data_IF_381844481945
#
_entry.id   IF_381844481945
#
_cell.length_a   1.000
_cell.length_b   1.000
_cell.length_c   1.000
_cell.angle_alpha   90.00
_cell.angle_beta   90.00
_cell.angle_gamma   90.00
#
_symmetry.space_group_name_H-M   'P 1'
#
loop_
_entity.id
_entity.type
_entity.pdbx_description
1 polymer ?
#
# COMPACT_ATOMS: atom_id res chain seq x y z
N UNK A 1 -23.53 6.83 -14.27
CA UNK A 1 -23.27 5.86 -14.62
C UNK A 1 -21.72 6.06 -14.39
N UNK A 2 -20.82 5.72 -14.02
CA UNK A 2 -19.31 5.77 -14.18
C UNK A 2 -18.71 4.75 -14.78
N UNK A 3 -19.34 2.97 -15.00
CA UNK A 3 -18.94 2.02 -15.78
C UNK A 3 -17.64 1.99 -16.87
N UNK A 4 -18.41 3.01 -18.60
CA UNK A 4 -17.50 3.19 -19.13
C UNK A 4 -16.39 3.92 -19.21
N UNK A 5 -15.92 4.63 -18.08
CA UNK A 5 -15.11 5.92 -17.66
C UNK A 5 -14.06 5.24 -16.82
N UNK A 6 -14.46 4.16 -16.20
CA UNK A 6 -13.46 3.52 -15.08
C UNK A 6 -12.50 2.61 -16.23
N UNK A 7 -12.61 2.55 -17.30
CA UNK A 7 -11.62 1.66 -17.55
C UNK A 7 -10.09 2.56 -18.25
N UNK A 8 -10.44 3.58 -18.53
CA UNK A 8 -10.08 5.12 -18.79
C UNK A 8 -9.34 5.66 -17.78
N UNK A 9 -9.51 5.45 -16.23
CA UNK A 9 -8.87 6.00 -15.51
C UNK A 9 -7.21 6.17 -14.91
N UNK A 10 -6.83 6.90 -15.16
CA UNK A 10 -5.25 6.56 -14.86
C UNK A 10 -4.77 6.83 -13.68
N UNK A 11 -5.76 7.58 -13.24
CA UNK A 11 -5.05 7.99 -11.42
C UNK A 11 -7.06 7.39 -10.61
N UNK A 12 -6.67 6.69 -9.27
CA UNK A 12 -7.74 6.47 -8.39
C UNK A 12 -7.13 7.31 -7.18
N UNK A 13 -8.27 8.04 -6.59
CA UNK A 13 -7.87 8.01 -4.89
C UNK A 13 -9.00 7.36 -4.48
N UNK A 14 -9.11 6.47 -3.30
CA UNK A 14 -9.95 5.98 -1.98
C UNK A 14 -9.88 6.83 -1.02
N UNK A 15 -10.63 7.53 -0.69
CA UNK A 15 -10.63 7.87 0.56
C UNK A 15 -11.66 7.11 1.53
N UNK A 16 -11.69 7.03 2.81
CA UNK A 16 -12.32 6.06 3.94
C UNK A 16 -12.54 5.18 3.43
N UNK A 17 -11.98 4.12 2.82
CA UNK A 17 -12.12 2.85 2.67
C UNK A 17 -11.86 2.10 3.44
N UNK A 18 -13.19 1.19 3.91
CA UNK A 18 -13.24 -0.02 5.07
C UNK A 18 -12.51 -1.47 4.53
N UNK A 19 -11.49 -1.31 5.21
CA UNK A 19 -11.13 -3.32 4.46
C UNK A 19 -10.91 -3.54 3.22
N UNK A 20 -11.62 -4.47 2.58
CA UNK A 20 -11.45 -4.82 1.30
C UNK A 20 -11.90 -3.92 0.34
N UNK A 21 -12.45 -3.53 0.58
CA UNK A 21 -13.62 -2.43 -0.31
C UNK A 21 -12.73 -2.08 -1.54
N UNK A 22 -11.40 -1.60 -1.21
CA UNK A 22 -10.51 -1.28 -2.97
C UNK A 22 -10.41 -2.67 -3.37
N UNK A 23 -9.94 -3.62 -2.94
CA UNK A 23 -10.21 -4.85 -3.59
C UNK A 23 -11.04 -5.68 -4.32
N UNK A 24 -12.50 -5.52 -4.14
CA UNK A 24 -13.68 -5.69 -4.36
C UNK A 24 -14.43 -4.77 -5.50
N UNK A 25 -14.17 -3.37 -4.93
CA UNK A 25 -13.79 -2.40 -6.36
C UNK A 25 -13.27 -2.75 -8.00
N UNK A 26 -11.91 -3.30 -7.39
CA UNK A 26 -11.13 -3.37 -8.54
C UNK A 26 -11.41 -5.04 -8.90
N UNK A 27 -11.64 -6.10 -8.33
CA UNK A 27 -12.18 -7.24 -8.97
C UNK A 27 -13.21 -7.70 -8.92
N UNK A 28 -14.37 -7.57 -8.53
CA UNK A 28 -15.57 -7.41 -8.71
C UNK A 28 -16.60 -6.40 -9.18
N UNK A 29 -16.66 -5.24 -8.79
CA UNK A 29 -17.31 -4.30 -9.78
C UNK A 29 -16.67 -3.83 -10.92
N UNK A 30 -15.63 -3.85 -11.43
CA UNK A 30 -14.92 -3.07 -12.61
C UNK A 30 -14.60 -5.08 -13.41
N UNK A 31 -15.29 -5.10 -14.54
CA UNK A 31 -15.04 -6.42 -15.00
C UNK A 31 -14.29 -5.89 -16.24
N UNK A 32 -12.97 -6.72 -15.74
CA UNK A 32 -11.42 -6.59 -16.33
C UNK A 32 -10.48 -6.01 -15.56
N UNK A 33 -10.69 -5.30 -14.31
CA UNK A 33 -10.19 -4.46 -13.08
C UNK A 33 -9.73 -2.68 -13.84
N UNK A 34 -8.92 -2.12 -13.93
CA UNK A 34 -8.76 -0.91 -13.94
C UNK A 34 -6.78 -0.75 -14.95
N UNK A 35 -6.66 -1.81 -16.03
CA UNK A 35 -5.71 -1.89 -16.53
C UNK A 35 -4.40 -0.44 -16.74
N UNK A 36 -5.66 0.77 -16.97
CA UNK A 36 -4.27 1.51 -17.51
C UNK A 36 -4.44 2.14 -15.84
N UNK A 37 -4.30 1.90 -14.80
CA UNK A 37 -4.42 2.51 -13.58
C UNK A 37 -2.93 2.84 -13.40
N UNK A 38 -2.52 4.33 -13.23
CA UNK A 38 -1.05 4.25 -13.20
C UNK A 38 -0.88 4.68 -11.54
N UNK A 39 -1.95 5.59 -10.92
CA UNK A 39 -1.48 5.84 -9.43
C UNK A 39 -2.78 5.55 -8.83
N UNK A 40 -2.92 4.84 -7.64
CA UNK A 40 -3.34 4.38 -6.67
C UNK A 40 -3.58 4.96 -5.44
N UNK A 41 -4.39 5.93 -4.95
CA UNK A 41 -4.44 6.18 -2.99
C UNK A 41 -5.43 5.06 -2.58
N UNK A 42 -4.88 4.99 -1.27
CA UNK A 42 -5.79 4.17 -0.75
C UNK A 42 -5.56 4.72 0.68
N UNK A 43 -6.73 5.61 1.28
CA UNK A 43 -7.18 5.59 2.52
C UNK A 43 -7.83 4.66 3.51
N UNK A 44 -7.50 4.26 4.10
CA UNK A 44 -8.50 3.38 4.99
C UNK A 44 -8.64 4.00 6.15
N UNK A 45 -9.96 3.81 7.00
CA UNK A 45 -10.39 4.20 8.22
C UNK A 45 -10.22 2.63 9.12
N UNK A 46 -9.52 2.91 10.41
CA UNK A 46 -9.36 2.22 11.58
C UNK A 46 -10.90 1.71 11.77
N UNK A 47 -11.24 0.49 11.01
CA UNK A 47 -12.80 -0.11 11.15
C UNK A 47 -12.17 -1.96 11.34
N UNK A 48 -12.10 -2.29 12.75
CA UNK A 48 -12.85 -3.56 13.00
C UNK A 48 -14.12 -3.55 13.84
N UNK A 49 -14.69 -3.19 13.21
CA UNK A 49 -16.47 -2.94 13.75
C UNK A 49 -16.93 -3.98 13.42
N UNK A 50 -17.52 -4.54 13.95
CA UNK A 50 -18.88 -5.84 13.89
C UNK A 50 -19.77 -5.91 13.19
N UNK A 51 -19.76 -4.10 12.94
CA UNK A 51 -20.99 -3.40 11.99
C UNK A 51 -20.35 -3.49 10.46
N UNK A 52 -19.12 -4.20 9.97
CA UNK A 52 -18.84 -4.06 8.80
C UNK A 52 -19.29 -5.14 7.63
N UNK A 53 -19.57 -5.72 8.60
CA UNK A 53 -20.56 -7.17 8.22
C UNK A 53 -22.15 -6.92 7.30
N UNK A 54 -22.18 -5.61 7.42
CA UNK A 54 -23.28 -4.25 6.63
C UNK A 54 -23.03 -4.14 5.22
N UNK A 55 -21.64 -3.88 5.74
CA UNK A 55 -20.47 -3.05 4.50
C UNK A 55 -20.30 -3.83 3.43
N UNK A 56 -20.82 -3.52 2.09
CA UNK A 56 -20.35 -4.19 0.79
C UNK A 56 -19.21 -4.02 0.39
N UNK A 57 -18.04 -5.30 -0.05
CA UNK A 57 -16.80 -5.37 -0.13
C UNK A 57 -16.36 -5.60 1.10
N UNK A 58 -16.65 -5.23 2.38
CA UNK A 58 -16.16 -4.57 3.89
C UNK A 58 -15.14 -6.02 4.23
N UNK A 59 -15.45 -7.13 4.27
CA UNK A 59 -15.03 -8.82 4.24
C UNK A 59 -14.56 -9.22 3.55
N UNK A 60 -14.39 -8.60 2.76
CA UNK A 60 -13.98 -9.99 1.07
C UNK A 60 -12.62 -9.70 1.03
N UNK A 61 -12.34 -10.87 0.11
CA UNK A 61 -10.75 -11.27 0.61
C UNK A 61 -10.99 -12.35 -1.03
N UNK A 62 -9.77 -12.31 -1.52
CA UNK A 62 -8.75 -13.24 -2.54
C UNK A 62 -7.68 -14.34 -2.11
N UNK A 63 -8.53 -15.41 -2.71
CA UNK A 63 -7.01 -16.11 -2.55
C UNK A 63 -5.85 -16.12 -3.29
N UNK A 64 -4.70 -16.69 -3.24
CA UNK A 64 -3.39 -16.75 -3.70
C UNK A 64 -4.13 -17.16 -5.18
N UNK A 65 -5.04 -18.37 -5.61
CA UNK A 65 -5.21 -18.60 -6.89
C UNK A 65 -6.32 -17.68 -7.85
N UNK A 66 -6.73 -16.48 -7.18
CA UNK A 66 -7.87 -15.37 -7.37
C UNK A 66 -8.87 -16.36 -7.16
N UNK A 67 -9.38 -16.81 -6.72
CA UNK A 67 -10.56 -17.34 -5.98
C UNK A 67 -11.45 -16.47 -4.91
N UNK A 68 -11.98 -16.17 -5.41
CA UNK A 68 -12.90 -14.87 -5.04
C UNK A 68 -14.07 -15.45 -3.80
N UNK A 69 -13.57 -14.69 -2.15
CA UNK A 69 -14.00 -15.17 -1.27
C UNK A 69 -15.35 -14.09 -0.67
N UNK A 70 -16.41 -14.31 -0.20
CA UNK A 70 -17.03 -13.28 0.69
C UNK A 70 -17.31 -13.67 2.04
N UNK A 71 -16.40 -13.19 3.10
CA UNK A 71 -16.32 -13.27 4.35
C UNK A 71 -18.02 -13.97 5.12
N UNK A 72 -18.69 -13.58 4.60
CA UNK A 72 -20.08 -14.05 5.08
C UNK A 72 -20.73 -15.01 4.87
N UNK A 73 -20.02 -15.39 3.92
CA UNK A 73 -20.80 -17.00 3.37
C UNK A 73 -20.45 -18.19 4.47
N UNK A 74 -19.18 -18.49 4.84
CA UNK A 74 -18.39 -19.50 5.23
C UNK A 74 -18.41 -19.73 7.03
N UNK A 75 -17.69 -18.02 7.76
CA UNK A 75 -17.75 -17.92 9.18
C UNK A 75 -17.65 -17.32 9.78
N UNK A 76 -18.76 -17.04 10.18
CA UNK A 76 -18.42 -15.79 11.19
C UNK A 76 -19.51 -16.92 12.43
N UNK A 77 -19.51 -18.15 12.81
CA UNK A 77 -19.86 -19.08 13.66
C UNK A 77 -18.64 -19.11 15.22
N UNK A 78 -17.50 -19.01 14.04
CA UNK A 78 -15.87 -19.38 15.62
C UNK A 78 -16.23 -18.06 16.45
N UNK A 79 -16.14 -18.35 17.48
CA UNK A 79 -15.59 -17.27 18.67
C UNK A 79 -14.81 -16.60 18.52
N UNK A 80 -15.21 -15.28 18.85
CA UNK A 80 -13.56 -14.69 19.17
C UNK A 80 -12.18 -14.63 18.80
N UNK A 81 -12.17 -14.74 17.20
CA UNK A 81 -10.89 -14.74 16.51
C UNK A 81 -11.46 -14.56 15.00
N UNK A 82 -12.02 -13.33 15.17
CA UNK A 82 -11.85 -12.93 13.79
C UNK A 82 -10.59 -12.56 13.48
N UNK A 83 -9.69 -13.71 12.55
CA UNK A 83 -8.01 -13.69 12.58
C UNK A 83 -7.97 -12.39 12.00
N UNK A 84 -6.81 -11.87 12.26
CA UNK A 84 -6.32 -10.48 12.03
C UNK A 84 -6.04 -10.57 10.54
N UNK A 85 -6.46 -10.35 9.71
CA UNK A 85 -6.35 -10.42 8.44
C UNK A 85 -5.45 -9.29 7.94
N UNK A 86 -4.42 -10.14 7.18
CA UNK A 86 -3.02 -8.87 7.17
C UNK A 86 -3.51 -8.15 6.10
N UNK A 87 -3.99 -6.71 5.99
CA UNK A 87 -3.84 -6.52 4.67
C UNK A 87 -2.89 -6.30 3.50
N UNK A 88 -1.69 -6.23 4.21
CA UNK A 88 -0.99 -6.46 2.66
C UNK A 88 -0.84 -7.77 2.14
N UNK A 89 -0.98 -8.96 3.14
CA UNK A 89 -0.72 -10.36 2.60
C UNK A 89 -2.19 -10.66 1.67
N UNK A 90 -3.21 -10.46 1.79
CA UNK A 90 -4.41 -10.19 1.47
C UNK A 90 -5.06 -9.92 0.00
N UNK A 91 -4.37 -8.35 0.29
CA UNK A 91 -5.08 -7.15 -0.50
C UNK A 91 -3.61 -6.99 -1.81
N UNK A 92 -2.91 -7.22 -1.64
CA UNK A 92 -1.64 -6.59 -2.48
C UNK A 92 -1.77 -7.30 -3.99
N UNK A 93 -1.70 -8.53 -3.86
CA UNK A 93 -2.48 -9.74 -4.86
C UNK A 93 -3.43 -9.31 -5.61
N UNK A 94 -4.68 -8.91 -5.03
CA UNK A 94 -6.02 -8.09 -5.57
C UNK A 94 -5.80 -6.52 -6.39
N UNK A 95 -4.82 -5.85 -5.92
CA UNK A 95 -4.33 -4.91 -6.61
C UNK A 95 -3.75 -4.79 -7.72
N UNK A 96 -2.45 -5.84 -7.65
CA UNK A 96 -1.59 -6.36 -8.77
C UNK A 96 -2.64 -7.02 -9.88
N UNK A 97 -3.96 -7.73 -9.69
CA UNK A 97 -4.21 -8.31 -10.50
C UNK A 97 -5.39 -7.45 -11.36
N UNK A 98 -5.84 -6.52 -10.42
CA UNK A 98 -6.70 -5.28 -11.05
C UNK A 98 -6.36 -4.10 -11.29
N UNK A 99 -5.31 -3.56 -11.10
CA UNK A 99 -4.20 -2.52 -11.43
C UNK A 99 -2.83 -3.18 -11.85
N UNK A 100 -2.42 -3.98 -12.93
CA UNK A 100 -1.24 -4.48 -13.12
C UNK A 100 -0.33 -3.30 -13.47
N UNK A 101 -0.73 -2.09 -14.07
CA UNK A 101 0.15 -1.27 -14.92
C UNK A 101 0.53 -0.06 -13.72
N UNK A 102 -0.28 -0.01 -12.43
CA UNK A 102 0.54 0.98 -11.27
C UNK A 102 1.98 0.96 -11.10
N UNK A 103 2.18 2.24 -11.43
CA UNK A 103 3.46 2.79 -11.32
C UNK A 103 3.66 4.05 -9.80
N UNK A 104 2.37 4.22 -9.59
CA UNK A 104 2.60 4.68 -7.57
C UNK A 104 1.84 3.98 -6.94
N UNK A 105 1.63 3.85 -6.00
CA UNK A 105 1.07 3.00 -4.81
C UNK A 105 0.63 3.54 -3.62
N UNK A 106 -0.33 4.25 -2.83
CA UNK A 106 -0.18 5.36 -2.08
C UNK A 106 -0.84 4.53 -0.80
N UNK A 107 -0.54 4.03 0.27
CA UNK A 107 -1.76 3.50 1.28
C UNK A 107 -1.09 3.52 2.66
N UNK A 108 -2.36 4.59 2.84
CA UNK A 108 -2.51 5.43 4.34
C UNK A 108 -3.67 4.42 5.12
N UNK A 109 -3.46 3.83 6.18
CA UNK A 109 -3.82 3.21 7.30
C UNK A 109 -3.37 3.25 8.63
N UNK A 110 -4.70 3.30 9.44
CA UNK A 110 -4.92 3.45 11.08
C UNK A 110 -5.34 2.04 10.88
N UNK A 111 -4.88 1.97 12.30
CA UNK A 111 -3.42 1.50 12.44
C UNK A 111 -3.30 -0.04 12.12
N UNK A 112 -2.44 -0.85 11.02
CA UNK A 112 -1.34 -0.60 11.58
C UNK A 112 -0.32 -1.01 10.01
N UNK A 113 0.24 -0.08 9.75
CA UNK A 113 1.75 0.12 8.98
C UNK A 113 2.61 0.11 10.17
N UNK A 114 1.99 0.52 11.66
CA UNK A 114 3.00 -0.45 12.61
C UNK A 114 3.07 -2.10 12.58
N UNK A 115 2.43 -2.49 11.98
CA UNK A 115 2.53 -4.22 11.39
C UNK A 115 3.52 -4.51 10.59
N UNK A 116 3.64 -3.66 9.64
CA UNK A 116 4.94 -3.62 8.60
C UNK A 116 5.70 -2.83 9.10
N UNK A 117 5.73 -1.91 9.93
CA UNK A 117 6.97 -1.35 10.87
C UNK A 117 6.87 -1.87 11.84
N UNK A 118 6.21 -2.98 12.35
CA UNK A 118 6.87 -4.29 13.75
C UNK A 118 7.39 -5.26 12.91
N UNK A 119 7.38 -5.32 11.51
CA UNK A 119 8.19 -6.30 10.74
C UNK A 119 8.87 -5.86 10.29
N UNK A 120 9.25 -4.57 10.07
CA UNK A 120 10.37 -3.99 10.34
C UNK A 120 11.46 -3.89 11.56
N UNK A 121 10.69 -3.33 12.18
CA UNK A 121 11.19 -3.37 13.85
C UNK A 121 11.69 -4.63 14.09
N UNK A 122 10.88 -5.76 13.95
CA UNK A 122 11.18 -7.15 14.56
C UNK A 122 12.76 -7.42 13.10
N UNK A 123 13.22 -6.39 12.17
CA UNK A 123 13.97 -6.47 11.12
C UNK A 123 15.07 -6.15 11.71
N UNK A 124 14.94 -4.70 12.60
CA UNK A 124 15.90 -4.13 13.36
C UNK A 124 16.38 -4.49 14.40
N UNK A 125 15.85 -5.25 14.69
CA UNK A 125 16.23 -6.08 16.17
C UNK A 125 16.74 -7.76 15.56
N UNK A 126 15.93 -8.14 14.71
CA UNK A 126 16.86 -9.49 13.76
C UNK A 126 16.99 -8.95 12.50
N UNK A 127 18.50 -8.26 12.49
CA UNK A 127 19.52 -8.80 11.84
C UNK A 127 19.96 -10.00 11.27
N UNK A 128 19.01 -10.81 10.94
CA UNK A 128 19.39 -12.05 10.15
C UNK A 128 18.28 -12.18 9.36
N UNK A 129 18.67 -12.06 8.13
CA UNK A 129 18.28 -12.25 6.75
C UNK A 129 16.98 -13.03 6.32
N UNK A 130 16.81 -13.94 7.78
CA UNK A 130 16.02 -14.93 7.81
C UNK A 130 14.21 -14.23 8.18
N UNK A 131 14.13 -13.50 8.69
CA UNK A 131 12.80 -13.16 9.00
C UNK A 131 12.25 -12.68 7.79
N UNK A 132 12.33 -12.30 6.92
CA UNK A 132 11.98 -11.74 5.63
C UNK A 132 11.25 -12.86 4.89
N UNK A 133 11.87 -13.59 4.93
CA UNK A 133 11.60 -14.47 3.76
C UNK A 133 9.83 -15.28 4.47
N UNK A 134 9.99 -16.15 5.88
CA UNK A 134 8.54 -16.36 6.53
C UNK A 134 7.36 -15.59 6.55
N UNK A 135 7.04 -13.72 6.46
CA UNK A 135 6.53 -12.98 6.54
C UNK A 135 5.57 -13.09 5.05
N UNK A 136 6.16 -14.12 4.07
CA UNK A 136 5.36 -14.16 2.50
C UNK A 136 5.36 -12.76 1.77
N UNK A 137 5.89 -11.41 2.69
CA UNK A 137 5.33 -10.21 1.82
C UNK A 137 6.32 -10.22 0.52
N UNK A 138 7.37 -11.26 0.48
CA UNK A 138 8.18 -11.03 -0.65
C UNK A 138 7.41 -11.46 -2.29
N UNK A 139 6.33 -12.59 -1.91
CA UNK A 139 5.55 -12.82 -3.31
C UNK A 139 4.60 -12.25 -3.67
N UNK A 140 4.20 -11.19 -2.74
CA UNK A 140 2.72 -10.17 -3.37
C UNK A 140 2.83 -9.67 -4.07
N UNK A 141 4.40 -8.33 -3.72
CA UNK A 141 4.46 -7.56 -4.87
C UNK A 141 5.01 -7.82 -6.01
N UNK A 142 5.56 -9.39 -6.23
CA UNK A 142 6.23 -9.75 -7.40
C UNK A 142 5.17 -9.42 -8.97
N UNK A 143 4.08 -9.48 -8.96
CA UNK A 143 3.26 -8.81 -10.31
C UNK A 143 3.54 -7.30 -10.17
N UNK A 144 4.06 -6.16 -9.73
CA UNK A 144 3.94 -4.90 -9.68
C UNK A 144 5.23 -4.64 -10.61
N UNK A 145 5.37 -5.46 -11.98
CA UNK A 145 6.17 -5.07 -12.50
C UNK A 145 6.94 -3.33 -13.32
N UNK A 146 5.79 -2.33 -12.73
CA UNK A 146 6.33 -0.87 -13.40
C UNK A 146 5.81 0.05 -11.95
N UNK A 147 6.20 -0.54 -10.99
CA UNK A 147 5.96 0.29 -9.87
C UNK A 147 7.03 0.90 -9.24
N UNK A 148 6.81 2.17 -9.43
CA UNK A 148 8.02 3.44 -9.47
C UNK A 148 8.25 4.11 -7.81
N UNK A 149 7.02 3.98 -7.36
CA UNK A 149 7.16 5.19 -5.85
C UNK A 149 5.99 4.27 -5.36
N UNK A 150 6.55 3.91 -3.69
CA UNK A 150 5.50 3.89 -3.13
C UNK A 150 5.29 4.69 -1.71
N UNK A 151 4.05 5.02 -1.12
CA UNK A 151 4.00 6.10 -0.55
C UNK A 151 3.23 5.09 1.06
N UNK A 152 3.74 5.42 2.25
CA UNK A 152 3.63 4.73 3.58
C UNK A 152 3.45 5.74 3.99
N UNK A 153 2.41 5.84 5.63
CA UNK A 153 2.49 6.68 6.80
C UNK A 153 3.75 5.68 7.53
N UNK A 154 4.69 6.04 8.46
CA UNK A 154 5.27 4.83 9.27
C UNK A 154 5.37 6.05 10.56
N UNK A 155 4.55 5.25 11.06
CA UNK A 155 4.48 6.06 12.65
C UNK A 155 5.20 7.25 13.09
N UNK A 156 4.20 7.98 14.14
CA UNK A 156 5.50 9.61 14.29
C UNK A 156 5.66 9.69 15.71
N UNK A 157 5.89 8.02 16.30
CA UNK A 157 6.14 8.41 17.82
C UNK A 157 7.72 7.92 17.71
N UNK A 158 8.25 7.76 16.63
CA UNK A 158 10.03 7.90 16.97
C UNK A 158 10.76 9.32 16.43
N UNK A 159 11.77 9.65 17.10
CA UNK A 159 12.72 11.20 16.90
C UNK A 159 12.73 10.82 15.13
N UNK A 160 13.36 11.99 14.84
CA UNK A 160 13.54 12.19 13.42
C UNK A 160 14.69 11.06 12.78
N UNK A 161 15.13 10.78 13.36
CA UNK A 161 16.94 10.73 13.45
C UNK A 161 16.33 9.30 12.89
N UNK A 162 15.87 8.53 14.23
CA UNK A 162 15.56 7.34 14.69
C UNK A 162 14.86 6.57 13.32
N UNK A 163 13.70 7.45 12.93
CA UNK A 163 13.09 7.39 12.27
C UNK A 163 13.38 7.48 10.58
N UNK A 164 14.03 8.07 10.02
CA UNK A 164 14.58 8.22 9.06
C UNK A 164 15.39 7.06 8.55
N UNK A 165 16.38 6.88 9.91
CA UNK A 165 17.06 5.07 9.56
C UNK A 165 16.29 4.10 9.43
N UNK A 166 15.25 4.08 9.73
CA UNK A 166 13.96 3.13 9.77
C UNK A 166 13.25 3.21 8.69
N UNK A 167 13.50 4.14 8.26
CA UNK A 167 12.49 4.56 7.02
C UNK A 167 13.36 3.78 5.56
N UNK A 168 14.49 4.42 5.67
CA UNK A 168 15.89 3.73 5.02
C UNK A 168 16.32 2.52 4.72
N UNK A 169 16.25 2.04 5.93
CA UNK A 169 16.64 0.24 5.87
C UNK A 169 15.62 -0.39 5.56
N UNK A 170 14.03 -0.02 5.56
CA UNK A 170 12.67 -0.67 5.08
C UNK A 170 13.08 -0.77 3.83
N UNK A 171 13.16 0.68 3.22
CA UNK A 171 13.24 0.77 1.80
C UNK A 171 13.95 0.32 1.09
N UNK A 172 15.04 -0.13 1.25
CA UNK A 172 16.12 -0.53 1.11
C UNK A 172 15.72 -2.54 0.62
N UNK A 173 14.99 -2.95 1.73
CA UNK A 173 14.69 -4.42 2.17
C UNK A 173 13.88 -4.31 1.17
N UNK A 174 12.87 -3.11 1.29
CA UNK A 174 11.13 -3.04 -0.16
C UNK A 174 12.17 -3.27 -1.25
N UNK A 175 12.78 -2.87 -1.88
CA UNK A 175 13.60 -2.59 -3.25
C UNK A 175 14.34 -3.84 -3.55
N UNK A 176 14.99 -4.98 -2.48
CA UNK A 176 15.29 -5.87 -2.89
C UNK A 176 14.71 -7.24 -2.90
N UNK A 177 13.28 -6.68 -2.84
CA UNK A 177 11.85 -8.07 -2.79
C UNK A 177 11.64 -7.87 -4.54
N UNK A 178 12.16 -9.39 -5.13
CA UNK A 178 11.53 -10.02 -6.21
C UNK A 178 10.18 -8.78 -7.24
N UNK A 179 10.36 -8.47 -7.81
CA UNK A 179 9.45 -7.86 -8.43
C UNK A 179 9.26 -6.54 -8.55
N UNK A 180 10.16 -5.92 -7.70
CA UNK A 180 10.17 -3.92 -7.36
C UNK A 180 11.52 -3.84 -8.01
N UNK A 181 12.00 -4.09 -9.25
CA UNK A 181 13.06 -3.97 -9.93
C UNK A 181 12.46 -2.30 -10.44
N UNK A 182 11.30 -1.60 -10.65
CA UNK A 182 11.24 -0.65 -11.02
C UNK A 182 11.34 0.19 -10.04
N UNK A 183 11.60 -0.24 -8.95
CA UNK A 183 10.74 0.89 -7.27
C UNK A 183 12.44 1.67 -7.18
N UNK A 184 11.38 3.19 -7.50
CA UNK A 184 12.54 4.14 -7.63
C UNK A 184 12.69 5.21 -6.07
N UNK A 185 11.49 4.92 -5.78
CA UNK A 185 11.34 5.58 -4.30
C UNK A 185 10.33 5.50 -3.07
N UNK A 186 10.53 5.41 -1.77
CA UNK A 186 9.67 5.34 -0.56
C UNK A 186 9.27 6.56 -0.27
N UNK A 187 8.01 6.86 0.20
CA UNK A 187 8.02 8.31 0.82
C UNK A 187 7.55 7.95 1.89
N UNK A 188 7.62 8.42 2.95
CA UNK A 188 6.87 8.19 4.47
C UNK A 188 6.23 9.33 4.43
N UNK A 189 4.37 9.83 4.11
CA UNK A 189 3.87 10.51 4.59
C UNK A 189 3.22 10.88 5.84
N UNK A 190 4.44 11.77 6.40
CA UNK A 190 4.68 12.35 7.81
C UNK A 190 3.43 13.55 7.90
N UNK A 191 2.99 13.86 8.82
CA UNK A 191 1.85 15.26 8.68
C UNK A 191 2.85 16.63 8.55
N UNK A 192 4.31 16.23 8.73
CA UNK A 192 5.76 17.19 8.19
C UNK A 192 5.66 17.59 6.97
N UNK A 193 5.61 18.42 6.58
CA UNK A 193 6.02 18.91 4.80
C UNK A 193 7.26 19.83 4.55
N UNK A 194 8.53 19.70 3.95
CA UNK A 194 8.44 18.39 2.99
C UNK A 194 8.18 16.74 3.74
N UNK A 195 8.08 15.66 3.01
CA UNK A 195 7.90 14.36 3.48
C UNK A 195 9.15 13.47 3.39
N UNK A 196 9.69 12.71 3.99
CA UNK A 196 10.89 12.41 4.13
C UNK A 196 10.73 11.01 3.29
N UNK A 197 11.53 11.22 1.44
CA UNK A 197 11.82 10.55 0.86
C UNK A 197 12.99 9.52 0.47
N UNK A 198 12.99 7.98 0.76
CA UNK A 198 13.67 7.21 1.00
C UNK A 198 13.80 6.54 -1.06
N UNK A 199 15.07 7.34 -1.13
CA UNK A 199 15.58 7.03 -3.04
C UNK A 199 16.22 5.90 -3.15
N UNK A 200 16.05 5.42 -3.83
CA UNK A 200 16.65 4.06 -4.00
C UNK A 200 17.88 4.04 -5.14
N UNK A 201 18.73 3.49 -5.17
CA UNK A 201 19.98 3.54 -5.66
C UNK A 201 20.65 2.29 -6.26
N UNK A 202 21.20 1.91 -7.55
CA UNK A 202 21.01 0.99 -7.95
C UNK A 202 22.58 1.09 -8.40
N UNK A 203 22.97 -0.56 -8.08
CA UNK A 203 24.30 -0.49 -8.71
C UNK A 203 24.54 -0.47 -10.18
N UNK A 204 25.54 -0.95 -11.07
CA UNK A 204 25.82 -1.08 -12.60
C UNK A 204 25.15 -2.24 -12.80
N UNK A 205 24.75 -3.29 -11.82
CA UNK A 205 23.54 -4.40 -12.47
C UNK A 205 22.44 -4.24 -12.18
N UNK A 206 21.92 -3.50 -11.51
CA UNK A 206 20.29 -2.78 -11.48
C UNK A 206 19.81 -3.48 -9.97
N UNK A 207 20.79 -3.89 -9.49
CA UNK A 207 20.89 -4.45 -7.72
C UNK A 207 20.47 -2.79 -6.82
N UNK A 208 19.58 -2.95 -6.04
CA UNK A 208 19.45 -1.60 -5.08
C UNK A 208 20.83 -1.75 -3.87
N UNK A 209 21.35 -1.23 -4.10
CA UNK A 209 22.85 -1.17 -3.54
C UNK A 209 22.64 -0.29 -2.07
N UNK A 210 22.32 0.95 -2.06
CA UNK A 210 22.09 2.36 -1.68
C UNK A 210 20.47 3.08 -1.73
N UNK A 211 20.62 3.54 -0.15
CA UNK A 211 19.19 4.59 -0.15
C UNK A 211 19.96 5.79 0.54
N UNK A 212 19.59 7.05 -0.53
CA UNK A 212 19.54 8.59 -0.62
C UNK A 212 18.75 8.75 0.39
N UNK A 213 18.79 9.46 1.87
CA UNK A 213 17.37 9.86 2.28
C UNK A 213 17.40 11.68 1.44
N UNK A 214 16.32 12.32 1.19
CA UNK A 214 15.96 12.72 0.45
C UNK A 214 14.57 14.10 1.52
N UNK A 215 13.87 14.85 0.94
CA UNK A 215 12.37 15.91 0.91
C UNK A 215 11.90 16.18 -0.11
N UNK A 216 10.36 16.01 -0.35
CA UNK A 216 9.88 15.92 -1.65
C UNK A 216 8.20 16.05 -0.63
N UNK A 217 7.39 16.70 -1.88
CA UNK A 217 6.56 16.93 -2.15
C UNK A 217 5.25 15.31 -2.52
N UNK A 218 6.32 14.72 -2.88
CA UNK A 218 5.70 12.97 -3.02
C UNK A 218 4.81 12.83 -4.19
N UNK A 219 4.12 13.47 -4.71
CA UNK A 219 3.18 12.77 -5.72
C UNK A 219 3.09 13.21 -7.32
N UNK A 220 2.36 12.08 -7.94
CA UNK A 220 2.01 12.10 -9.29
C UNK A 220 3.43 11.86 -9.99
N UNK A 221 3.64 10.93 -10.86
CA UNK A 221 4.46 10.84 -12.24
C UNK A 221 3.80 12.31 -12.81
N UNK A 222 4.45 13.11 -13.05
CA UNK A 222 4.35 14.41 -13.57
C UNK A 222 3.59 15.36 -13.23
N UNK A 223 3.56 15.05 -11.61
CA UNK A 223 3.11 16.36 -10.79
C UNK A 223 3.61 16.55 -9.15
N UNK A 224 4.92 16.37 -9.64
CA UNK A 224 6.00 16.08 -8.50
C UNK A 224 6.34 17.57 -7.60
N UNK A 225 5.92 18.54 -8.37
CA UNK A 225 5.87 19.81 -7.51
C UNK A 225 4.60 19.98 -6.54
N UNK A 226 3.72 18.99 -6.98
CA UNK A 226 2.19 19.34 -6.13
C UNK A 226 2.35 18.25 -5.22
N UNK A 227 2.16 18.87 -3.71
CA UNK A 227 1.55 17.88 -2.72
C UNK A 227 0.06 17.68 -3.37
N UNK A 228 0.08 16.29 -2.72
CA UNK A 228 -1.64 15.77 -2.57
C UNK A 228 -2.56 16.82 -2.54
N UNK A 229 -3.59 17.29 -2.73
CA UNK A 229 -4.66 18.48 -2.35
C UNK A 229 -4.80 18.08 -0.96
N UNK A 230 -4.95 16.43 -0.30
CA UNK A 230 -5.46 15.92 0.91
C UNK A 230 -4.88 16.10 1.83
N UNK A 231 -3.45 16.74 1.54
CA UNK A 231 -2.08 16.95 2.62
C UNK A 231 -2.59 18.22 3.91
N UNK A 232 -3.78 19.14 3.06
CA UNK A 232 -4.42 19.92 3.90
C UNK A 232 -5.68 19.12 4.92
N UNK A 233 -5.78 18.75 6.35
CA UNK A 233 -6.77 18.44 6.77
C UNK A 233 -7.98 19.51 6.73
N UNK A 234 -8.27 20.83 6.21
CA UNK A 234 -9.65 22.13 6.12
C UNK A 234 -9.75 21.13 4.68
N UNK A 235 -9.16 20.35 3.74
CA UNK A 235 -9.97 20.39 2.39
C UNK A 235 -10.84 18.85 2.19
N UNK A 236 -11.84 19.31 2.88
CA UNK A 236 -12.93 17.83 3.06
C UNK A 236 -12.94 17.64 1.55
N UNK A 237 -13.46 16.79 1.18
CA UNK A 237 -13.25 15.86 -0.29
C UNK A 237 -14.00 16.54 -1.01
N UNK A 238 -13.86 17.58 -1.93
CA UNK A 238 -14.67 18.58 -2.67
C UNK A 238 -14.23 17.76 -3.95
N UNK A 239 -15.37 16.78 -4.52
CA UNK A 239 -15.22 16.33 -5.99
C UNK A 239 -15.62 17.27 -6.99
N UNK A 240 -14.79 17.82 -7.60
CA UNK A 240 -15.00 18.32 -8.91
C UNK A 240 -15.27 17.42 -10.26
#
# INVERSE_FOLDING_TARGET
>A
MLAPVLPQLRSLAVCDSINAQVPYLLRSVVDGGLPNLKSLYIRQTASSSTRNVKIEGALWYESQDGTFHDGREGSIKRQGQASKRDFLKEYVHSIVRGAPNIEELCLISLPSLTDLVSAFDNLLVASSHRALSETGLSSDFSGFKNLKRIYIEVAATYEDEVRNKIHAHASLVLAQQSGLASLESVTNFTPDFPFPVAKIQRDPNGYPDEVVMDRGGGMEIGNEDVAFLYADPDMRCCVE
#
